data_IF_430299520672
#
_entry.id   IF_430299520672
#
_cell.length_a   1.000
_cell.length_b   1.000
_cell.length_c   1.000
_cell.angle_alpha   90.00
_cell.angle_beta   90.00
_cell.angle_gamma   90.00
#
_symmetry.space_group_name_H-M   'P 1'
#
loop_
_entity.id
_entity.type
_entity.pdbx_description
1 polymer ?
#
# COMPACT_ATOMS: atom_id res chain seq x y z
N UNK A 1 -11.95 -20.59 18.71
CA UNK A 1 -12.56 -19.30 17.62
C UNK A 1 -12.15 -18.93 17.16
N UNK A 2 -11.97 -18.81 15.57
CA UNK A 2 -10.75 -18.72 14.35
C UNK A 2 -11.65 -17.73 13.78
N UNK A 3 -10.99 -16.46 13.79
CA UNK A 3 -12.10 -15.39 13.45
C UNK A 3 -11.26 -15.00 12.21
N UNK A 4 -11.01 -15.16 11.12
CA UNK A 4 -10.02 -15.21 9.51
C UNK A 4 -10.16 -13.68 9.70
N UNK A 5 -10.08 -12.70 10.13
CA UNK A 5 -10.01 -11.58 9.24
C UNK A 5 -9.29 -11.35 8.34
N UNK A 6 -9.80 -10.92 6.91
CA UNK A 6 -9.74 -11.06 5.65
C UNK A 6 -8.50 -10.18 5.32
N UNK A 7 -7.36 -9.94 5.74
CA UNK A 7 -6.75 -9.26 5.24
C UNK A 7 -6.42 -8.43 3.83
N UNK A 8 -6.66 -7.24 3.66
CA UNK A 8 -6.77 -6.55 2.39
C UNK A 8 -5.91 -6.99 1.27
N UNK A 9 -5.40 -8.05 1.00
CA UNK A 9 -4.43 -8.74 -0.02
C UNK A 9 -4.60 -8.24 -1.16
N UNK A 10 -4.88 -6.81 -1.62
CA UNK A 10 -5.54 -6.65 -2.73
C UNK A 10 -3.63 -5.85 -3.04
N UNK A 11 -2.77 -6.83 -3.89
CA UNK A 11 -1.73 -6.71 -4.80
C UNK A 11 -2.07 -5.12 -5.22
N UNK A 12 -0.90 -4.17 -5.37
CA UNK A 12 -0.90 -2.43 -5.95
C UNK A 12 -0.40 -2.63 -6.85
N UNK A 13 -0.93 -2.06 -7.77
CA UNK A 13 -0.45 -1.52 -9.25
C UNK A 13 0.94 -0.62 -8.81
N UNK A 14 2.03 -0.59 -9.74
CA UNK A 14 2.52 0.76 -9.27
C UNK A 14 2.55 1.89 -9.16
N UNK A 15 1.45 2.20 -9.86
CA UNK A 15 0.24 3.38 -9.50
C UNK A 15 -0.10 3.69 -8.29
N UNK A 16 -1.04 2.87 -8.05
CA UNK A 16 -1.28 2.47 -6.90
C UNK A 16 -0.63 2.94 -5.43
N UNK A 17 0.62 1.92 -5.38
CA UNK A 17 1.65 2.24 -4.70
C UNK A 17 1.87 3.22 -5.18
N UNK A 18 2.53 4.14 -5.69
CA UNK A 18 2.81 5.61 -6.00
C UNK A 18 1.75 6.41 -4.54
N UNK A 19 0.74 6.06 -4.93
CA UNK A 19 -0.33 7.01 -4.20
C UNK A 19 -0.35 6.53 -2.61
N UNK A 20 0.10 5.13 -2.51
CA UNK A 20 0.02 4.92 -1.23
C UNK A 20 1.03 5.64 -0.62
N UNK A 21 1.93 5.61 -1.35
CA UNK A 21 3.94 6.05 -0.76
C UNK A 21 3.45 7.48 -0.47
N UNK A 22 2.65 8.48 -1.44
CA UNK A 22 2.43 9.74 -1.01
C UNK A 22 1.41 9.69 -0.09
N UNK A 23 0.49 9.12 -0.46
CA UNK A 23 -0.48 9.19 1.30
C UNK A 23 0.40 9.32 2.64
N UNK A 24 0.85 7.69 2.69
CA UNK A 24 1.46 7.56 4.10
C UNK A 24 2.39 8.29 4.40
N UNK A 25 3.46 8.76 3.26
CA UNK A 25 4.50 9.53 3.96
C UNK A 25 3.64 10.96 4.46
N UNK A 26 2.67 11.65 3.54
CA UNK A 26 2.44 12.87 4.54
C UNK A 26 1.50 12.75 5.46
N UNK A 27 0.62 11.25 6.25
CA UNK A 27 0.34 11.12 7.25
C UNK A 27 1.46 10.67 8.18
N UNK A 28 2.54 10.40 8.03
CA UNK A 28 3.71 10.15 8.74
C UNK A 28 4.39 11.03 9.16
N UNK A 29 4.70 12.45 8.42
CA UNK A 29 5.34 13.43 8.40
C UNK A 29 6.87 13.38 8.18
N UNK A 30 7.02 12.50 6.93
CA UNK A 30 8.06 11.98 6.11
C UNK A 30 8.49 13.09 5.09
N UNK A 31 9.34 14.21 5.15
CA UNK A 31 9.66 14.86 4.44
C UNK A 31 10.61 14.20 3.40
N UNK A 32 12.05 13.56 3.63
CA UNK A 32 12.54 13.00 2.77
C UNK A 32 11.69 12.51 1.81
N UNK A 33 12.74 12.20 0.35
CA UNK A 33 11.94 11.27 -0.52
C UNK A 33 12.23 10.12 0.00
N UNK A 34 10.86 9.14 -1.13
CA UNK A 34 10.76 7.63 -0.77
C UNK A 34 10.83 7.60 -2.23
N UNK A 35 11.62 6.11 -2.49
CA UNK A 35 12.01 6.19 -3.85
C UNK A 35 11.46 4.45 -3.72
N UNK A 36 10.85 3.71 -4.91
CA UNK A 36 10.49 2.23 -5.21
C UNK A 36 11.33 2.06 -6.48
N UNK A 37 11.94 0.40 -5.55
CA UNK A 37 12.86 -0.05 -6.69
C UNK A 37 12.14 -1.70 -6.42
N UNK A 38 12.09 -2.14 -7.90
CA UNK A 38 11.93 -3.26 -8.06
C UNK A 38 13.27 -4.61 -8.07
N UNK A 39 13.75 -5.07 -7.48
CA UNK A 39 14.62 -5.96 -7.51
C UNK A 39 13.92 -7.30 -8.07
N UNK A 40 15.11 -8.29 -9.00
CA UNK A 40 14.66 -9.15 -9.11
C UNK A 40 15.44 -10.35 -7.79
N UNK A 41 14.29 -11.64 -7.74
CA UNK A 41 14.69 -12.96 -6.54
C UNK A 41 16.18 -13.13 -6.70
N UNK A 42 16.89 -13.01 -7.69
CA UNK A 42 18.08 -13.81 -8.28
C UNK A 42 19.51 -12.92 -7.40
N UNK A 43 19.01 -11.58 -7.42
CA UNK A 43 19.56 -10.26 -6.78
C UNK A 43 19.58 -10.44 -4.96
N UNK A 44 18.86 -11.50 -4.49
CA UNK A 44 18.29 -11.22 -3.30
C UNK A 44 19.02 -12.30 -2.51
N UNK A 45 20.07 -12.47 -1.43
CA UNK A 45 20.82 -13.43 -0.84
C UNK A 45 19.97 -13.74 0.70
N UNK A 46 19.56 -14.59 0.84
CA UNK A 46 19.27 -14.61 2.61
C UNK A 46 20.20 -14.79 3.88
N UNK A 47 19.86 -15.16 4.93
CA UNK A 47 20.82 -14.98 6.07
C UNK A 47 21.23 -16.42 6.00
N UNK A 48 20.90 -17.44 5.23
CA UNK A 48 21.48 -18.58 5.09
C UNK A 48 22.48 -18.77 3.88
N UNK A 49 22.94 -17.74 3.22
CA UNK A 49 23.74 -17.21 1.77
C UNK A 49 22.31 -18.25 0.84
N UNK A 50 21.39 -18.20 0.31
CA UNK A 50 20.46 -18.92 -0.64
C UNK A 50 20.10 -17.39 -1.32
N UNK A 51 20.51 -18.09 -2.61
CA UNK A 51 19.80 -16.63 -3.27
C UNK A 51 18.44 -17.32 -3.88
N UNK A 52 18.01 -15.92 -4.30
CA UNK A 52 16.26 -16.35 -4.74
C UNK A 52 15.71 -16.22 -3.93
N UNK A 53 15.74 -15.43 -2.61
CA UNK A 53 14.81 -14.95 -1.86
C UNK A 53 13.72 -13.99 -2.09
N UNK A 54 12.71 -13.98 -1.50
CA UNK A 54 11.50 -12.74 -2.04
C UNK A 54 12.16 -11.33 -0.62
N UNK A 55 11.76 -10.49 -1.15
CA UNK A 55 12.20 -9.23 -0.46
C UNK A 55 10.80 -8.45 -0.51
N UNK A 56 10.99 -7.42 0.60
CA UNK A 56 10.06 -6.34 0.60
C UNK A 56 11.12 -5.38 1.84
N UNK A 57 11.43 -4.21 1.61
CA UNK A 57 12.18 -3.69 2.88
C UNK A 57 12.70 -2.53 2.18
N UNK A 58 13.13 -1.39 3.24
CA UNK A 58 13.74 -0.04 2.68
C UNK A 58 15.64 -0.05 3.68
N UNK A 59 15.70 0.51 2.91
CA UNK A 59 17.33 1.48 3.28
C UNK A 59 16.98 2.59 2.81
N UNK A 60 17.79 3.42 4.19
CA UNK A 60 17.51 4.80 4.41
C UNK A 60 19.20 5.07 4.14
N UNK A 61 19.56 6.14 3.19
CA UNK A 61 20.68 6.68 2.38
C UNK A 61 20.53 8.66 2.93
N UNK A 62 22.08 9.29 2.34
CA UNK A 62 21.79 10.12 2.91
C UNK A 62 20.81 11.10 1.67
N UNK A 63 20.31 10.97 0.87
CA UNK A 63 19.34 11.04 -0.42
C UNK A 63 18.19 10.91 0.18
N UNK A 64 17.88 9.83 0.67
CA UNK A 64 16.52 9.57 1.23
C UNK A 64 16.30 7.89 1.83
N UNK A 65 14.64 7.53 1.19
CA UNK A 65 14.79 6.06 1.65
C UNK A 65 14.22 4.94 0.00
N UNK A 66 14.95 4.09 -0.14
CA UNK A 66 14.50 3.41 -1.14
C UNK A 66 13.98 2.25 -0.67
N UNK A 67 12.17 1.76 -0.80
CA UNK A 67 11.93 0.56 -0.54
C UNK A 67 12.09 -0.79 -1.56
N UNK A 68 12.70 -1.30 -1.99
CA UNK A 68 12.87 -2.24 -2.38
C UNK A 68 11.76 -3.36 -2.35
N UNK A 69 11.92 -3.89 -3.39
CA UNK A 69 10.96 -5.02 -3.50
C UNK A 69 10.48 -6.21 -4.96
N UNK A 70 10.52 -7.39 -4.52
CA UNK A 70 10.39 -8.85 -5.42
C UNK A 70 9.10 -9.25 -6.15
N UNK A 71 8.18 -8.71 -5.19
CA UNK A 71 6.89 -9.20 -5.57
C UNK A 71 5.86 -7.62 -5.75
N UNK A 72 4.80 -7.76 -5.94
CA UNK A 72 3.65 -6.83 -5.91
C UNK A 72 3.49 -6.72 -4.06
N UNK A 73 3.58 -5.20 -3.78
CA UNK A 73 3.35 -4.39 -2.59
C UNK A 73 2.36 -4.73 -2.53
N UNK A 74 1.78 -4.61 -1.44
CA UNK A 74 0.24 -4.79 -0.75
C UNK A 74 0.47 -2.86 -0.04
N UNK A 75 -0.86 -2.51 0.46
CA UNK A 75 -0.82 -1.36 1.18
C UNK A 75 -0.03 -1.67 2.81
N UNK A 76 -0.44 -2.81 3.28
CA UNK A 76 0.51 -2.89 4.78
C UNK A 76 1.79 -3.21 4.41
N UNK A 77 2.40 -3.72 3.10
CA UNK A 77 3.87 -3.36 2.84
C UNK A 77 4.32 -1.94 2.90
N UNK A 78 3.30 -1.51 2.24
CA UNK A 78 3.89 0.18 2.24
C UNK A 78 3.76 0.70 3.30
N UNK A 79 3.08 0.91 4.32
CA UNK A 79 3.06 1.01 5.68
C UNK A 79 3.91 0.92 6.72
N UNK A 80 4.32 -0.70 6.51
CA UNK A 80 4.72 -1.13 7.12
C UNK A 80 6.75 -0.42 6.65
N UNK A 81 6.85 -0.46 5.71
CA UNK A 81 8.43 0.28 5.51
C UNK A 81 8.07 1.78 5.78
N UNK A 82 7.61 2.43 5.33
CA UNK A 82 7.45 3.60 5.94
C UNK A 82 7.38 4.16 7.36
N UNK A 83 6.88 3.15 8.24
CA UNK A 83 7.35 3.11 9.93
C UNK A 83 8.26 3.47 10.16
N UNK A 84 9.10 2.81 9.60
CA UNK A 84 10.98 2.48 9.37
C UNK A 84 11.58 3.33 9.03
N UNK A 85 10.95 4.19 7.79
CA UNK A 85 11.72 5.52 7.63
C UNK A 85 11.23 6.48 8.39
N UNK A 86 9.91 6.82 9.21
CA UNK A 86 9.34 7.61 10.05
C UNK A 86 10.15 6.97 10.91
N UNK A 87 10.77 6.14 11.86
CA UNK A 87 10.91 5.77 13.04
C UNK A 87 12.00 4.74 12.92
N UNK A 88 13.30 5.38 12.60
CA UNK A 88 14.39 4.42 12.52
C UNK A 88 15.05 3.47 13.40
N UNK A 89 14.31 4.05 14.77
CA UNK A 89 15.01 3.39 16.06
C UNK A 89 13.62 2.28 16.47
N UNK A 90 12.75 1.92 16.08
CA UNK A 90 11.97 1.18 16.16
C UNK A 90 12.60 -0.03 16.29
N UNK A 91 11.94 -1.02 16.97
CA UNK A 91 11.57 -2.21 16.94
C UNK A 91 10.79 -2.82 16.14
N UNK A 92 10.88 -4.55 15.05
CA UNK A 92 10.48 -4.89 14.19
C UNK A 92 8.77 -5.16 14.80
N UNK A 93 8.70 -5.14 16.25
CA UNK A 93 7.61 -5.68 16.69
C UNK A 93 6.70 -3.78 17.15
N UNK A 94 7.41 -3.29 17.39
CA UNK A 94 6.91 -1.85 17.23
C UNK A 94 6.06 -1.56 16.00
N UNK A 95 6.85 -1.80 14.67
CA UNK A 95 6.58 -1.09 13.79
C UNK A 95 5.20 -2.47 12.87
N UNK A 96 5.30 -3.60 13.50
CA UNK A 96 4.28 -4.65 13.32
C UNK A 96 2.96 -3.89 13.92
N UNK A 97 2.81 -3.55 15.59
CA UNK A 97 1.78 -3.16 16.41
C UNK A 97 0.92 -1.98 15.25
N UNK A 98 2.49 -1.06 15.22
CA UNK A 98 1.29 0.19 14.33
C UNK A 98 0.83 0.04 13.32
N UNK A 99 1.85 -0.78 12.68
CA UNK A 99 1.10 -1.04 11.14
C UNK A 99 -0.10 -1.80 11.25
N UNK A 100 -0.65 -2.30 12.12
CA UNK A 100 -1.94 -3.17 12.52
C UNK A 100 -3.03 -2.17 13.38
N UNK A 101 -2.20 -1.29 13.86
CA UNK A 101 -3.05 0.09 14.43
C UNK A 101 -3.40 1.15 13.45
N UNK A 102 -2.80 0.70 12.03
CA UNK A 102 -3.26 2.14 11.42
C UNK A 102 -4.12 1.57 10.32
N UNK A 103 -3.86 0.03 9.84
CA UNK A 103 -5.06 -0.26 9.04
C UNK A 103 -5.83 -0.64 9.47
N UNK A 104 -6.14 -1.07 10.67
CA UNK A 104 -7.48 -1.24 11.34
C UNK A 104 -8.08 0.10 11.89
N UNK A 105 -7.40 1.18 12.12
CA UNK A 105 -8.27 2.56 12.60
C UNK A 105 -8.53 2.70 11.10
N UNK A 106 -7.77 2.51 9.71
CA UNK A 106 -8.19 3.45 8.88
C UNK A 106 -9.37 2.66 8.21
N UNK A 107 -9.58 1.33 8.08
CA UNK A 107 -10.94 0.53 8.05
C UNK A 107 -11.84 1.19 8.73
N UNK A 108 -11.88 1.35 9.76
CA UNK A 108 -13.01 2.11 10.70
C UNK A 108 -13.30 3.61 10.35
N UNK A 109 -12.38 4.39 9.93
CA UNK A 109 -12.73 5.36 9.43
C UNK A 109 -13.38 5.29 8.02
N UNK A 110 -13.24 4.29 7.36
CA UNK A 110 -14.37 4.34 5.74
C UNK A 110 -15.73 4.27 6.13
N UNK A 111 -16.31 3.44 7.35
CA UNK A 111 -17.11 2.95 7.73
C UNK A 111 -18.23 4.43 8.21
N UNK A 112 -18.18 5.37 8.52
CA UNK A 112 -19.00 6.74 8.74
C UNK A 112 -19.06 7.71 7.11
N UNK A 113 -18.91 7.22 6.12
CA UNK A 113 -19.32 7.90 5.07
C UNK A 113 -20.49 7.07 4.14
N UNK A 114 -21.49 7.28 4.86
CA UNK A 114 -22.76 6.78 3.90
C UNK A 114 -22.54 6.82 2.52
N UNK A 115 -23.02 6.15 1.65
CA UNK A 115 -23.03 6.02 -0.09
C UNK A 115 -23.40 4.80 -0.64
N UNK A 116 -24.78 4.11 -0.36
CA UNK A 116 -25.11 2.55 -0.91
C UNK A 116 -25.57 3.37 -2.50
N UNK A 117 -24.89 2.78 -3.22
CA UNK A 117 -26.00 3.19 -4.33
C UNK A 117 -25.14 1.90 -5.19
N UNK A 118 -24.68 0.29 -5.80
CA UNK A 118 -26.04 0.07 -6.71
C UNK A 118 -25.31 0.01 -7.91
N UNK A 119 -25.47 -1.79 -8.20
CA UNK A 119 -25.56 -2.29 -9.17
C UNK A 119 -24.10 -2.45 -9.84
N UNK A 120 -23.33 -3.75 -10.01
CA UNK A 120 -23.47 -4.76 -11.61
C UNK A 120 -22.31 -4.54 -12.20
N UNK A 121 -21.93 -4.74 -13.04
CA UNK A 121 -21.26 -5.33 -14.62
C UNK A 121 -22.60 -5.48 -15.26
N UNK A 122 -23.10 -5.39 -16.14
CA UNK A 122 -23.41 -5.90 -17.37
C UNK A 122 -23.06 -5.64 -18.71
N UNK A 123 -22.47 -5.20 -19.32
CA UNK A 123 -22.75 -5.01 -20.64
C UNK A 123 -24.11 -5.31 -21.52
N UNK A 124 -25.07 -3.86 -22.19
CA UNK A 124 -25.61 -4.30 -23.34
C UNK A 124 -26.68 -2.94 -23.80
N UNK A 125 -26.77 -2.53 -24.50
CA UNK A 125 -27.99 -1.60 -24.82
C UNK A 125 -27.96 -0.28 -25.21
N UNK A 126 -27.60 -0.11 -26.97
CA UNK A 126 -27.46 1.07 -27.33
C UNK A 126 -29.11 1.84 -27.36
N UNK A 127 -29.02 2.88 -27.97
CA UNK A 127 -30.48 3.88 -28.03
C UNK A 127 -30.81 4.50 -26.98
N UNK A 128 -31.06 6.09 -27.12
CA UNK A 128 -31.22 6.67 -28.10
C UNK A 128 -31.22 7.82 -27.68
N UNK A 129 -31.16 9.77 -28.27
CA UNK A 129 -31.98 11.10 -28.68
C UNK A 129 -32.62 11.51 -27.80
N UNK A 130 -31.83 12.65 -27.23
CA UNK A 130 -32.41 13.92 -27.43
C UNK A 130 -33.19 14.93 -26.18
N UNK A 131 -32.87 15.83 -26.28
CA UNK A 131 -33.93 16.74 -26.14
C UNK A 131 -32.78 18.22 -25.79
N UNK A 132 -33.25 19.47 -26.32
CA UNK A 132 -32.93 20.94 -26.72
C UNK A 132 -33.60 21.43 -25.11
N UNK A 133 -32.91 22.02 -24.33
CA UNK A 133 -33.29 23.42 -23.52
C UNK A 133 -32.41 24.11 -23.78
N UNK A 134 -32.74 25.51 -24.10
CA UNK A 134 -32.28 26.62 -24.22
C UNK A 134 -32.27 27.61 -23.02
N UNK A 135 -31.72 28.36 -22.86
CA UNK A 135 -31.76 29.59 -21.99
C UNK A 135 -30.76 30.56 -22.75
#
# INVERSE_FOLDING_TARGET
MAGGLRRCDHRLTRERAGHAIAYWRARLGITRPVRLERVRRCQVTGADGRRGCTLVGVVLDWDGATIYHTRPLTTEDVVHELLHVAHPDWSEAQVLDETERLLVGAGAAAHRGGGDDGCCADKRGFRGLGRSGRA
#
